data_IF_757821144848
#
_entry.id   IF_757821144848
#
_cell.length_a   1.000
_cell.length_b   1.000
_cell.length_c   1.000
_cell.angle_alpha   90.00
_cell.angle_beta   90.00
_cell.angle_gamma   90.00
#
_symmetry.space_group_name_H-M   'P 1'
#
loop_
_entity.id
_entity.type
_entity.pdbx_description
1 polymer ?
#
# COMPACT_ATOMS: atom_id res chain seq x y z
N UNK A 1 30.01 -4.41 -7.21
CA UNK A 1 28.92 -3.48 -6.61
C UNK A 1 27.73 -3.58 -6.82
N UNK A 2 27.00 -3.92 -5.73
CA UNK A 2 26.08 -4.53 -5.19
C UNK A 2 24.74 -4.05 -5.88
N UNK A 3 23.78 -4.70 -6.79
CA UNK A 3 22.55 -3.88 -7.44
C UNK A 3 21.44 -4.56 -6.68
N UNK A 4 20.52 -3.64 -6.96
CA UNK A 4 19.08 -3.88 -5.68
C UNK A 4 18.02 -3.48 -6.39
N UNK A 5 17.39 -3.96 -6.83
CA UNK A 5 16.11 -4.20 -7.38
C UNK A 5 15.24 -4.05 -6.47
N UNK A 6 14.18 -2.44 -6.78
CA UNK A 6 12.87 -2.73 -5.87
C UNK A 6 11.81 -2.68 -6.74
N UNK A 7 11.17 -3.43 -6.54
CA UNK A 7 9.76 -3.69 -6.93
C UNK A 7 8.73 -2.73 -6.33
N UNK A 8 7.59 -1.94 -6.70
CA UNK A 8 7.26 -0.90 -6.21
C UNK A 8 5.68 -0.81 -6.59
N UNK A 9 4.59 -0.31 -5.71
CA UNK A 9 2.94 -0.13 -6.02
C UNK A 9 2.94 1.00 -6.48
N UNK A 10 3.64 1.63 -6.93
CA UNK A 10 3.09 3.05 -7.47
C UNK A 10 4.49 3.44 -8.70
N UNK A 11 4.31 4.41 -9.55
CA UNK A 11 5.61 5.14 -10.19
C UNK A 11 6.27 5.96 -9.37
N UNK A 12 7.47 6.35 -9.77
CA UNK A 12 8.25 7.40 -8.45
C UNK A 12 8.33 8.54 -9.53
N UNK A 13 8.39 9.93 -8.54
CA UNK A 13 8.31 11.30 -9.19
C UNK A 13 9.11 11.34 -10.26
N UNK A 14 10.18 11.03 -10.54
CA UNK A 14 10.90 11.55 -11.59
C UNK A 14 10.35 10.72 -12.75
N UNK A 15 10.17 9.37 -12.92
CA UNK A 15 9.58 8.73 -14.02
C UNK A 15 8.21 9.41 -14.44
N UNK A 16 7.46 9.93 -13.65
CA UNK A 16 6.08 10.49 -14.17
C UNK A 16 6.36 11.93 -14.43
N UNK A 17 7.58 12.43 -14.13
CA UNK A 17 7.67 13.48 -14.84
C UNK A 17 8.11 13.60 -16.27
N UNK A 18 9.19 12.62 -16.81
CA UNK A 18 9.70 12.19 -17.62
C UNK A 18 8.22 12.01 -18.57
N UNK A 19 7.54 11.14 -18.44
CA UNK A 19 5.90 10.74 -18.85
C UNK A 19 4.71 11.48 -19.21
N UNK A 20 5.02 12.89 -18.40
CA UNK A 20 3.91 13.83 -18.39
C UNK A 20 2.61 13.45 -17.45
N UNK A 21 2.91 12.84 -16.31
CA UNK A 21 2.00 12.29 -15.47
C UNK A 21 2.14 12.58 -14.33
N UNK A 22 0.66 12.64 -13.30
CA UNK A 22 0.94 13.72 -12.11
C UNK A 22 1.51 12.66 -11.39
N UNK A 23 2.49 13.37 -10.45
CA UNK A 23 3.39 12.21 -9.29
C UNK A 23 2.40 11.84 -8.17
N UNK A 24 2.68 10.77 -7.59
CA UNK A 24 1.50 10.40 -6.66
C UNK A 24 2.04 10.87 -5.45
N UNK A 25 0.73 11.29 -5.01
CA UNK A 25 0.27 11.48 -3.28
C UNK A 25 1.00 11.05 -2.09
N UNK A 26 1.19 9.82 -2.24
CA UNK A 26 1.26 8.50 -1.54
C UNK A 26 2.43 7.83 -1.65
N UNK A 27 3.30 6.79 -0.77
CA UNK A 27 4.17 6.19 -0.70
C UNK A 27 5.40 7.15 -1.01
N UNK A 28 5.20 8.49 -0.30
CA UNK A 28 6.75 9.29 -0.14
C UNK A 28 7.89 8.83 0.55
N UNK A 29 7.30 7.90 1.56
CA UNK A 29 8.15 6.72 2.37
C UNK A 29 9.41 6.29 1.42
N UNK A 30 8.80 5.40 0.36
CA UNK A 30 9.82 5.01 -0.36
C UNK A 30 11.11 5.82 -1.00
N UNK A 31 10.38 6.98 -1.86
CA UNK A 31 11.20 7.97 -1.81
C UNK A 31 12.32 8.28 -1.37
N UNK A 32 11.73 8.70 -0.05
CA UNK A 32 12.87 9.21 1.06
C UNK A 32 14.18 8.09 1.42
N UNK A 33 13.22 6.91 1.37
CA UNK A 33 14.09 5.57 1.42
C UNK A 33 15.78 5.47 0.51
N UNK A 34 14.59 5.49 -0.43
CA UNK A 34 15.81 5.24 -1.70
C UNK A 34 16.48 6.36 -1.65
N UNK A 35 16.59 7.89 -1.33
CA UNK A 35 17.11 8.94 -1.10
C UNK A 35 18.26 8.47 0.02
N UNK A 36 17.49 8.64 1.25
CA UNK A 36 18.58 8.19 2.25
C UNK A 36 19.43 7.06 2.09
N UNK A 37 19.38 5.77 1.98
CA UNK A 37 20.07 4.86 0.88
C UNK A 37 21.00 5.00 0.33
N UNK A 38 20.86 5.89 -0.94
CA UNK A 38 21.57 6.15 -1.64
C UNK A 38 22.70 7.00 -1.12
N UNK A 39 22.13 7.73 -0.93
CA UNK A 39 23.47 8.62 0.15
C UNK A 39 24.26 8.09 1.15
N UNK A 40 23.74 7.21 1.88
CA UNK A 40 24.66 6.08 3.07
C UNK A 40 25.37 5.45 2.16
N UNK A 41 25.18 4.89 1.38
CA UNK A 41 25.54 3.59 0.56
C UNK A 41 25.90 4.33 -1.27
N UNK A 42 26.59 5.05 -1.36
CA UNK A 42 26.82 5.63 -2.70
C UNK A 42 27.50 4.59 -4.05
N UNK A 43 27.67 3.57 -3.53
CA UNK A 43 28.48 2.27 -4.52
C UNK A 43 27.47 1.06 -4.36
N UNK A 44 26.16 1.24 -4.01
CA UNK A 44 24.57 0.57 -4.40
C UNK A 44 24.23 1.43 -5.70
N UNK A 45 24.15 0.15 -6.72
CA UNK A 45 23.04 0.32 -7.81
C UNK A 45 22.05 0.12 -8.03
N UNK A 46 20.75 0.47 -7.51
CA UNK A 46 19.27 0.90 -7.76
C UNK A 46 18.77 1.06 -9.13
N UNK A 47 18.02 0.32 -9.39
CA UNK A 47 16.58 0.18 -9.75
C UNK A 47 15.59 -0.13 -9.18
N UNK A 48 14.25 0.77 -9.36
CA UNK A 48 12.60 0.49 -9.71
C UNK A 48 11.76 0.16 -10.51
N UNK A 49 11.35 -0.79 -10.56
CA UNK A 49 10.31 -1.33 -11.05
C UNK A 49 9.04 -1.22 -10.82
N UNK A 50 7.93 -0.84 -11.26
CA UNK A 50 6.24 -1.12 -11.32
C UNK A 50 5.91 -1.25 -12.63
N UNK A 51 4.40 -1.95 -12.64
CA UNK A 51 3.63 -2.16 -13.36
C UNK A 51 3.02 -0.29 -13.76
N UNK A 52 2.22 -0.40 -15.26
CA UNK A 52 1.97 0.80 -15.27
C UNK A 52 0.95 0.51 -16.61
N UNK A 53 0.05 1.77 -16.55
CA UNK A 53 -1.27 1.79 -17.51
C UNK A 53 -0.61 1.86 -19.14
N UNK A 54 0.00 0.82 -19.61
CA UNK A 54 0.31 1.44 -21.05
C UNK A 54 0.54 0.18 -21.72
N UNK A 55 0.72 -0.03 -23.16
CA UNK A 55 0.93 -1.26 -24.38
C UNK A 55 2.48 -1.68 -23.76
N UNK A 56 3.52 -1.06 -23.77
CA UNK A 56 4.96 -1.33 -23.89
C UNK A 56 5.50 -1.34 -22.40
N UNK A 57 6.62 -1.69 -22.16
CA UNK A 57 7.47 -1.61 -21.42
C UNK A 57 8.66 -0.10 -21.35
N UNK A 58 8.26 0.46 -20.56
CA UNK A 58 9.53 1.41 -20.77
C UNK A 58 10.39 1.20 -19.77
N UNK A 59 11.88 2.08 -20.36
CA UNK A 59 12.69 1.48 -19.33
C UNK A 59 13.49 3.30 -19.60
N UNK A 60 13.29 4.15 -18.42
CA UNK A 60 14.00 5.63 -17.86
C UNK A 60 15.17 5.38 -16.90
N UNK A 61 16.39 6.38 -17.56
CA UNK A 61 17.36 6.36 -16.35
C UNK A 61 17.45 7.96 -16.03
N UNK A 62 17.10 8.65 -14.97
CA UNK A 62 17.07 9.95 -14.21
C UNK A 62 17.24 9.37 -12.63
N UNK A 63 18.19 10.64 -12.44
CA UNK A 63 18.60 10.81 -11.24
C UNK A 63 19.35 9.80 -10.63
N UNK A 64 20.24 9.16 -11.53
CA UNK A 64 21.18 8.12 -11.12
C UNK A 64 20.54 6.39 -10.74
N UNK A 65 19.12 6.66 -11.17
CA UNK A 65 18.25 5.31 -10.84
C UNK A 65 17.66 4.83 -12.60
N UNK A 66 17.91 3.51 -12.28
CA UNK A 66 16.80 2.58 -13.35
C UNK A 66 15.48 2.82 -13.21
N UNK A 67 14.56 2.87 -13.98
CA UNK A 67 12.84 2.79 -13.85
C UNK A 67 12.37 2.10 -14.78
N UNK A 68 12.00 0.88 -14.11
CA UNK A 68 11.28 -0.62 -15.26
C UNK A 68 9.75 0.31 -14.88
N UNK A 69 9.02 0.59 -16.31
CA UNK A 69 7.74 0.37 -15.59
C UNK A 69 6.74 -0.46 -17.31
N UNK A 70 6.57 -1.73 -16.14
CA UNK A 70 6.18 -2.77 -17.14
C UNK A 70 4.57 -2.32 -17.31
N UNK A 71 4.28 -2.68 -18.65
CA UNK A 71 2.91 -2.87 -19.38
C UNK A 71 2.26 -4.09 -18.58
N UNK A 72 0.96 -3.54 -17.54
CA UNK A 72 -0.16 -3.89 -17.01
C UNK A 72 -1.60 -3.52 -16.96
N UNK A 73 -2.66 -4.40 -17.23
CA UNK A 73 -4.03 -3.79 -16.39
C UNK A 73 -3.73 -3.82 -14.80
N UNK A 74 -4.25 -2.49 -14.49
CA UNK A 74 -3.86 -3.29 -12.89
C UNK A 74 -5.31 -3.11 -12.07
N UNK A 75 -5.34 -4.35 -12.38
CA UNK A 75 -6.33 -5.38 -11.25
C UNK A 75 -5.53 -6.31 -10.26
N UNK A 76 -5.46 -5.58 -9.25
CA UNK A 76 -4.85 -5.80 -7.83
C UNK A 76 -5.49 -7.38 -7.26
N UNK A 77 -6.80 -8.08 -7.66
CA UNK A 77 -7.15 -9.11 -7.32
C UNK A 77 -6.99 -10.04 -7.98
N UNK A 78 -6.25 -10.04 -9.38
CA UNK A 78 -5.95 -11.20 -10.29
C UNK A 78 -4.78 -11.42 -10.36
N UNK A 79 -3.93 -12.42 -10.35
CA UNK A 79 -2.71 -12.82 -10.88
C UNK A 79 -2.56 -12.59 -12.72
N UNK A 80 -1.68 -11.81 -13.17
CA UNK A 80 -1.35 -11.79 -14.69
C UNK A 80 0.22 -12.35 -14.89
N UNK A 81 -0.04 -13.46 -15.74
CA UNK A 81 0.64 -13.85 -16.14
C UNK A 81 1.51 -13.46 -17.28
N UNK A 82 0.94 -12.74 -17.97
CA UNK A 82 1.97 -11.80 -18.68
C UNK A 82 3.25 -11.01 -18.23
N UNK A 83 2.88 -10.71 -17.17
CA UNK A 83 3.77 -10.18 -16.66
C UNK A 83 5.13 -10.26 -15.85
N UNK A 84 4.97 -12.52 -16.17
CA UNK A 84 6.08 -13.51 -15.66
C UNK A 84 7.59 -12.62 -16.88
N UNK A 85 6.83 -12.46 -18.45
CA UNK A 85 7.92 -12.48 -19.57
C UNK A 85 9.21 -11.00 -19.39
N UNK A 86 8.15 -9.60 -18.70
CA UNK A 86 8.47 -9.02 -18.37
C UNK A 86 9.71 -9.32 -17.28
N UNK A 87 9.25 -9.67 -16.29
CA UNK A 87 9.72 -9.53 -14.88
C UNK A 87 11.36 -10.46 -15.45
N UNK A 88 11.24 -11.46 -16.30
CA UNK A 88 12.75 -12.17 -16.28
C UNK A 88 13.27 -11.33 -17.24
N UNK A 89 12.43 -10.55 -18.39
CA UNK A 89 13.76 -9.28 -19.18
C UNK A 89 14.26 -8.56 -18.05
N UNK A 90 13.70 -8.00 -17.02
CA UNK A 90 14.09 -6.54 -16.47
C UNK A 90 15.34 -7.77 -15.14
N UNK A 91 15.03 -8.91 -14.92
CA UNK A 91 16.04 -10.20 -14.12
C UNK A 91 17.39 -9.93 -14.66
N UNK A 92 17.28 -10.16 -16.12
CA UNK A 92 18.39 -10.46 -16.65
C UNK A 92 19.25 -9.24 -17.42
N UNK A 93 18.72 -8.04 -17.24
CA UNK A 93 18.94 -6.94 -17.46
C UNK A 93 19.63 -6.25 -16.95
N UNK A 94 19.34 -6.13 -15.52
CA UNK A 94 19.72 -5.20 -14.28
C UNK A 94 20.58 -6.58 -13.53
N UNK A 95 20.27 -7.66 -13.30
CA UNK A 95 20.81 -8.46 -12.93
C UNK A 95 21.20 -8.41 -11.33
N UNK A 96 19.89 -8.21 -10.55
CA UNK A 96 20.00 -7.82 -9.07
C UNK A 96 20.81 -9.09 -8.31
N UNK A 97 21.60 -8.38 -7.39
CA UNK A 97 21.92 -9.29 -5.88
C UNK A 97 20.64 -9.48 -5.10
N UNK A 98 19.85 -8.16 -5.13
CA UNK A 98 19.06 -8.28 -3.92
C UNK A 98 17.78 -7.72 -4.74
N UNK A 99 16.59 -8.30 -4.40
CA UNK A 99 15.03 -7.73 -4.88
C UNK A 99 14.47 -7.35 -3.74
N UNK A 100 13.79 -6.42 -3.60
CA UNK A 100 12.70 -6.08 -2.70
C UNK A 100 11.77 -5.45 -3.20
N UNK A 101 10.63 -6.35 -2.91
CA UNK A 101 9.28 -6.46 -3.13
C UNK A 101 8.26 -5.18 -1.79
N UNK A 102 7.88 -4.67 -2.38
CA UNK A 102 7.25 -2.90 -1.32
C UNK A 102 6.28 -3.24 -1.19
N UNK A 103 5.20 -4.62 -0.46
CA UNK A 103 4.07 -4.67 0.17
C UNK A 103 3.84 -5.92 -0.81
N UNK A 104 2.83 -6.18 -0.11
CA UNK A 104 1.93 -7.94 -0.91
C UNK A 104 0.56 -7.39 -1.40
N UNK A 105 0.24 -6.52 -1.57
CA UNK A 105 -1.21 -6.24 -2.21
C UNK A 105 -1.26 -6.00 -3.32
N UNK A 106 -0.46 -6.05 -3.99
CA UNK A 106 -0.46 -6.46 -5.10
C UNK A 106 0.74 -7.35 -6.08
N UNK A 107 -0.73 -8.17 -7.13
CA UNK A 107 0.03 -9.30 -7.44
C UNK A 107 1.38 -9.65 -8.51
N UNK A 108 1.93 -8.23 -8.68
CA UNK A 108 3.01 -7.81 -9.58
C UNK A 108 3.91 -8.30 -9.69
N UNK A 109 4.28 -7.87 -7.88
CA UNK A 109 5.25 -9.04 -7.37
C UNK A 109 5.91 -9.74 -7.11
N UNK A 110 4.63 -10.95 -7.11
CA UNK A 110 4.49 -12.51 -7.12
C UNK A 110 4.72 -13.56 -8.46
N UNK A 111 4.21 -11.99 -9.73
CA UNK A 111 5.09 -12.37 -11.16
C UNK A 111 6.37 -12.78 -10.93
N UNK A 112 6.94 -11.84 -10.27
CA UNK A 112 8.21 -11.67 -9.86
C UNK A 112 9.02 -13.18 -9.98
N UNK A 113 8.41 -13.32 -8.66
CA UNK A 113 8.86 -14.36 -7.63
C UNK A 113 9.16 -15.70 -8.52
N UNK A 114 7.77 -15.84 -8.96
CA UNK A 114 7.38 -16.83 -10.28
C UNK A 114 8.17 -17.22 -11.20
N UNK A 115 8.43 -15.78 -12.07
CA UNK A 115 9.15 -15.97 -13.19
C UNK A 115 10.93 -16.08 -12.83
N UNK A 116 11.84 -15.53 -11.92
CA UNK A 116 12.68 -15.67 -11.32
C UNK A 116 13.28 -16.16 -10.07
N UNK A 117 12.40 -16.66 -9.07
CA UNK A 117 12.41 -17.08 -8.05
C UNK A 117 12.67 -16.36 -6.93
N UNK A 118 13.05 -16.77 -5.78
CA UNK A 118 12.51 -16.05 -4.74
C UNK A 118 14.09 -16.30 -3.66
N UNK A 119 15.12 -16.74 -3.95
CA UNK A 119 16.29 -16.82 -3.47
C UNK A 119 16.95 -15.56 -2.99
N UNK A 120 17.02 -14.17 -3.62
CA UNK A 120 17.36 -13.12 -3.19
C UNK A 120 16.68 -12.21 -3.36
N UNK A 121 14.99 -12.43 -2.85
CA UNK A 121 14.04 -11.62 -2.44
C UNK A 121 13.92 -11.31 -1.30
N UNK A 122 13.28 -10.32 -0.67
CA UNK A 122 12.73 -9.74 0.57
C UNK A 122 11.63 -8.90 0.52
N UNK A 123 10.61 -9.03 1.00
CA UNK A 123 9.37 -8.36 1.59
C UNK A 123 9.20 -7.59 1.88
N UNK A 124 8.62 -6.17 1.94
CA UNK A 124 8.25 -5.23 3.27
C UNK A 124 6.82 -5.58 3.42
N UNK A 125 5.87 -5.92 4.73
CA UNK A 125 4.91 -5.76 5.01
C UNK A 125 3.95 -3.99 4.86
N UNK A 126 3.25 -3.49 3.82
CA UNK A 126 2.77 -2.45 4.20
C UNK A 126 1.50 -2.44 4.98
N UNK A 127 0.54 -4.17 5.10
CA UNK A 127 -0.27 -4.55 5.93
C UNK A 127 -0.75 -5.99 5.21
N UNK A 128 -1.08 -6.63 6.29
CA UNK A 128 -1.71 -8.14 5.97
C UNK A 128 -2.67 -7.99 5.34
N UNK A 129 -3.34 -8.48 4.14
CA UNK A 129 -4.32 -8.38 3.48
C UNK A 129 -5.16 -9.35 3.48
N UNK A 130 -4.39 -10.31 4.06
CA UNK A 130 -5.18 -11.41 4.00
C UNK A 130 -5.69 -11.49 5.84
N UNK A 131 -4.93 -10.63 6.37
CA UNK A 131 -5.70 -10.72 8.15
C UNK A 131 -6.99 -9.98 8.28
N UNK A 132 -5.86 -8.24 7.54
CA UNK A 132 -7.26 -7.09 7.02
C UNK A 132 -8.21 -7.72 7.17
N UNK A 133 -8.90 -8.57 5.69
CA UNK A 133 -9.88 -8.80 5.49
C UNK A 133 -11.19 -9.94 6.37
N UNK A 134 -10.27 -10.19 7.50
CA UNK A 134 -10.96 -11.03 7.91
C UNK A 134 -12.71 -9.97 8.95
N UNK A 135 -11.81 -8.38 8.90
CA UNK A 135 -12.27 -7.42 10.34
C UNK A 135 -12.53 -6.21 9.20
N UNK A 136 -12.43 -6.91 7.76
CA UNK A 136 -13.06 -5.69 7.36
C UNK A 136 -14.23 -4.85 7.53
N UNK A 137 -15.27 -5.68 7.88
CA UNK A 137 -16.61 -5.16 8.23
C UNK A 137 -16.23 -4.03 9.49
N UNK A 138 -15.30 -4.26 10.52
CA UNK A 138 -14.67 -3.13 11.48
C UNK A 138 -16.02 -3.24 12.45
N UNK A 139 -17.11 -3.93 12.61
CA UNK A 139 -18.33 -3.96 13.05
C UNK A 139 -19.75 -3.23 13.29
N UNK A 140 -19.44 -3.14 11.14
CA UNK A 140 -20.63 -3.37 11.18
C UNK A 140 -21.17 -4.56 10.78
N UNK A 141 -22.89 -3.98 10.96
CA UNK A 141 -23.58 -5.44 10.98
C UNK A 141 -24.01 -6.03 9.45
N UNK A 142 -24.32 -6.69 9.38
CA UNK A 142 -25.39 -7.49 7.84
C UNK A 142 -26.72 -6.29 7.61
N UNK A 143 -26.77 -6.12 8.15
CA UNK A 143 -27.82 -5.33 7.78
C UNK A 143 -27.76 -3.42 7.84
N UNK A 144 -26.60 -3.24 8.62
CA UNK A 144 -26.10 -2.07 8.40
C UNK A 144 -25.70 -1.51 6.87
N UNK A 145 -25.14 -2.56 6.75
CA UNK A 145 -24.50 -2.44 4.97
C UNK A 145 -25.15 -2.68 4.27
N UNK A 146 -26.16 -3.54 4.06
CA UNK A 146 -27.15 -3.67 3.19
C UNK A 146 -28.03 -2.67 3.08
N UNK A 147 -28.61 -1.83 4.21
CA UNK A 147 -29.50 -0.92 4.30
C UNK A 147 -28.75 0.17 3.36
N UNK A 148 -27.45 0.69 3.63
CA UNK A 148 -26.65 1.55 2.94
C UNK A 148 -26.51 1.48 1.77
N UNK A 149 -26.65 0.24 1.23
CA UNK A 149 -25.97 -0.16 -0.25
C UNK A 149 -26.73 1.01 -1.59
N UNK A 150 -25.71 1.71 -2.15
CA UNK A 150 -25.92 2.67 -2.98
C UNK A 150 -26.15 2.01 -4.64
N UNK A 151 -27.07 3.39 -5.52
CA UNK A 151 -26.85 2.86 -6.25
C UNK A 151 -25.52 2.61 -7.69
N UNK A 152 -24.94 3.31 -7.07
CA UNK A 152 -23.57 3.59 -7.23
C UNK A 152 -22.84 2.12 -7.16
N UNK A 153 -22.85 1.86 -6.02
CA UNK A 153 -21.93 0.87 -5.48
C UNK A 153 -22.49 -0.70 -6.15
N UNK A 154 -23.86 -0.44 -6.38
CA UNK A 154 -24.13 -1.98 -7.31
C UNK A 154 -23.75 -1.57 -9.03
N UNK A 155 -23.86 -0.69 -9.81
CA UNK A 155 -23.65 -0.04 -11.33
C UNK A 155 -21.75 -0.70 -11.21
N UNK A 156 -21.15 -0.46 -10.29
CA UNK A 156 -19.62 -0.04 -9.81
C UNK A 156 -18.94 -1.86 -9.34
N UNK A 157 -20.13 -3.01 -9.06
CA UNK A 157 -19.54 -3.78 -7.94
C UNK A 157 -18.70 -3.74 -6.97
N UNK A 158 -18.82 -2.48 -6.19
CA UNK A 158 -17.95 -2.10 -5.41
C UNK A 158 -18.91 -1.59 -3.56
N UNK A 159 -19.89 -2.60 -3.49
CA UNK A 159 -20.49 -3.03 -2.07
C UNK A 159 -19.52 -3.56 -0.98
N UNK A 160 -19.61 -2.95 0.57
CA UNK A 160 -18.26 -3.40 1.29
C UNK A 160 -18.50 -4.70 0.86
N UNK A 161 -19.69 -5.71 1.20
CA UNK A 161 -19.49 -7.18 0.57
C UNK A 161 -18.88 -7.61 -0.02
N UNK A 162 -18.50 -6.66 -1.32
CA UNK A 162 -17.71 -7.05 -2.45
C UNK A 162 -16.45 -6.63 -2.43
N UNK A 163 -15.61 -5.38 -1.49
CA UNK A 163 -14.65 -4.56 -1.12
C UNK A 163 -14.03 -6.07 0.02
N UNK A 164 -14.47 -6.15 0.51
CA UNK A 164 -13.98 -7.52 1.34
C UNK A 164 -13.61 -8.89 0.32
N UNK A 165 -14.63 -9.52 -0.69
CA UNK A 165 -13.88 -10.30 -1.78
C UNK A 165 -12.73 -9.84 -2.00
N UNK A 166 -12.62 -8.41 -2.73
CA UNK A 166 -11.31 -8.34 -3.28
C UNK A 166 -10.63 -8.34 -2.51
N UNK A 167 -10.33 -7.63 -1.02
CA UNK A 167 -9.59 -8.32 -0.08
C UNK A 167 -9.38 -10.10 0.39
N UNK A 168 -9.95 -10.59 0.52
CA UNK A 168 -9.99 -12.31 0.71
C UNK A 168 -9.33 -12.56 -0.42
N UNK A 169 -9.18 -12.41 -1.91
CA UNK A 169 -8.82 -12.70 -2.74
C UNK A 169 -7.63 -12.29 -3.03
N UNK A 170 -7.08 -11.43 -2.60
CA UNK A 170 -5.67 -10.79 -2.73
C UNK A 170 -4.56 -10.97 -1.54
N UNK A 171 -5.53 -11.32 -0.07
CA UNK A 171 -4.94 -12.07 0.82
C UNK A 171 -4.86 -13.70 0.58
N UNK A 172 -5.22 -14.44 -0.84
CA UNK A 172 -5.25 -15.47 -1.43
C UNK A 172 -3.16 -15.81 -1.54
N UNK A 173 -3.24 -14.62 -2.70
CA UNK A 173 -1.84 -14.09 -3.50
C UNK A 173 -1.00 -13.83 -2.11
N UNK A 174 -1.34 -13.27 -1.49
CA UNK A 174 -0.06 -12.53 0.03
C UNK A 174 0.27 -13.77 0.60
N UNK A 175 -0.85 -14.39 1.01
CA UNK A 175 -0.50 -16.27 1.49
C UNK A 175 0.98 -17.00 0.70
N UNK A 176 0.32 -16.83 -0.12
CA UNK A 176 1.64 -17.37 -1.15
C UNK A 176 2.53 -16.35 -1.74
N UNK A 177 2.81 -15.47 -1.49
CA UNK A 177 4.56 -14.43 -1.25
C UNK A 177 4.83 -15.03 0.19
N UNK A 178 4.61 -15.19 1.01
CA UNK A 178 4.91 -15.18 2.58
C UNK A 178 5.30 -16.41 2.59
N UNK A 179 4.54 -17.47 2.16
CA UNK A 179 4.94 -19.11 2.01
C UNK A 179 6.46 -19.19 1.03
N UNK A 180 6.99 -18.33 0.43
CA UNK A 180 7.87 -18.48 -0.87
C UNK A 180 8.63 -17.65 -0.38
N UNK A 181 9.03 -16.55 -0.09
CA UNK A 181 10.10 -15.63 0.41
C UNK A 181 10.82 -16.10 1.64
N UNK A 182 11.86 -15.92 1.78
CA UNK A 182 12.84 -16.45 2.65
C UNK A 182 13.30 -15.11 3.85
N UNK A 183 12.95 -13.57 3.31
CA UNK A 183 13.28 -12.39 4.44
C UNK A 183 11.88 -11.75 4.26
N UNK A 184 11.76 -11.82 5.02
CA UNK A 184 10.31 -10.37 5.55
C UNK A 184 10.86 -9.25 6.38
N UNK A 185 10.38 -8.61 5.28
CA UNK A 185 10.61 -6.82 6.77
C UNK A 185 9.26 -6.75 6.88
N UNK A 186 9.15 -6.56 8.40
CA UNK A 186 8.27 -5.59 8.71
C UNK A 186 8.07 -4.67 10.23
N UNK A 187 6.96 -4.47 10.96
CA UNK A 187 7.70 -3.32 12.04
C UNK A 187 6.70 -3.55 13.47
N UNK A 188 5.95 -4.69 13.33
CA UNK A 188 5.57 -4.73 14.64
C UNK A 188 5.66 -6.74 15.19
N UNK A 189 5.45 -6.91 16.30
CA UNK A 189 4.79 -8.19 16.75
C UNK A 189 3.81 -8.79 16.30
N UNK A 190 2.91 -8.01 15.93
CA UNK A 190 1.70 -8.75 15.22
C UNK A 190 1.45 -9.50 14.25
N UNK A 191 2.63 -7.92 13.14
CA UNK A 191 2.59 -9.14 11.72
C UNK A 191 3.71 -9.93 11.74
N UNK A 192 4.66 -9.98 12.81
CA UNK A 192 5.58 -11.21 12.86
C UNK A 192 5.21 -12.49 13.28
N UNK A 193 4.41 -12.16 14.27
CA UNK A 193 3.56 -13.54 14.53
C UNK A 193 2.59 -14.25 13.16
N UNK A 194 1.89 -13.15 12.71
CA UNK A 194 1.19 -13.57 11.62
C UNK A 194 1.75 -14.14 10.65
N UNK A 195 3.49 -13.68 10.29
CA UNK A 195 3.96 -13.72 9.01
C UNK A 195 4.62 -15.75 9.55
N UNK A 196 5.34 -15.52 10.72
CA UNK A 196 5.95 -16.64 11.27
C UNK A 196 4.15 -18.05 11.04
N UNK A 197 2.85 -17.30 11.69
CA UNK A 197 2.09 -18.52 11.57
C UNK A 197 1.92 -19.06 9.55
N UNK A 198 2.28 -18.12 8.78
CA UNK A 198 2.45 -18.62 7.25
C UNK A 198 3.53 -19.52 7.29
N UNK A 199 4.72 -18.78 7.35
CA UNK A 199 6.11 -19.61 7.06
C UNK A 199 6.94 -19.75 8.49
N UNK A 200 6.88 -20.33 8.96
CA UNK A 200 7.78 -20.62 10.31
C UNK A 200 9.40 -20.09 10.01
N UNK A 201 9.83 -20.40 8.73
CA UNK A 201 11.11 -20.52 8.30
C UNK A 201 11.47 -19.44 7.83
N UNK A 202 10.54 -18.05 7.40
CA UNK A 202 11.15 -17.08 6.96
C UNK A 202 12.15 -15.80 8.33
N UNK A 203 12.84 -15.75 7.57
CA UNK A 203 13.88 -14.78 8.65
C UNK A 203 12.96 -13.61 8.81
N UNK A 204 12.67 -12.57 9.89
CA UNK A 204 11.88 -11.65 9.77
C UNK A 204 12.76 -10.42 10.30
N UNK A 205 12.94 -9.84 9.81
CA UNK A 205 13.62 -8.10 9.93
C UNK A 205 12.90 -6.88 10.33
N UNK A 206 13.10 -6.51 11.23
CA UNK A 206 12.61 -5.11 12.33
C UNK A 206 13.32 -4.25 10.77
N UNK A 207 12.42 -2.83 10.51
CA UNK A 207 12.96 -1.97 9.86
C UNK A 207 11.47 -1.10 9.52
N UNK A 208 11.74 -0.03 10.73
CA UNK A 208 10.45 1.27 10.53
C UNK A 208 10.50 1.78 9.42
N UNK A 209 9.72 3.08 8.09
CA UNK A 209 9.92 3.15 7.46
C UNK A 209 10.07 4.87 7.67
N UNK A 210 10.81 5.11 6.51
CA UNK A 210 11.59 6.44 6.99
C UNK A 210 10.05 7.71 6.13
N UNK A 211 9.89 8.94 6.65
CA UNK A 211 9.15 9.78 6.59
C UNK A 211 9.33 10.69 5.98
N UNK A 212 8.52 11.41 5.14
CA UNK A 212 9.19 12.72 4.40
C UNK A 212 10.36 13.83 5.36
N UNK A 213 10.92 14.39 4.83
CA UNK A 213 11.62 15.15 5.37
C UNK A 213 11.08 16.56 6.32
N UNK A 214 9.95 16.78 5.63
CA UNK A 214 8.74 17.80 6.41
C UNK A 214 8.49 17.46 7.82
N UNK A 215 8.56 15.77 7.94
CA UNK A 215 8.09 15.60 9.27
C UNK A 215 9.30 15.78 10.71
N UNK A 216 10.29 15.73 9.60
CA UNK A 216 11.75 15.80 10.76
C UNK A 216 11.90 17.56 11.24
N UNK A 217 11.34 17.91 10.58
CA UNK A 217 11.95 19.36 10.67
C UNK A 217 10.31 20.13 11.34
N UNK A 218 9.46 19.00 12.02
CA UNK A 218 8.46 19.82 12.80
C UNK A 218 8.44 18.86 14.01
N UNK A 219 8.02 19.46 15.40
CA UNK A 219 7.69 18.40 16.89
C UNK A 219 5.98 18.80 16.74
N UNK A 220 5.57 18.19 17.62
CA UNK A 220 4.16 18.37 18.20
C UNK A 220 4.21 19.03 19.19
N UNK A 221 4.10 20.29 19.81
CA UNK A 221 3.52 20.90 20.48
C UNK A 221 2.10 20.93 21.45
N UNK A 222 2.23 20.30 22.80
CA UNK A 222 0.64 20.89 23.20
C UNK A 222 -0.13 21.88 23.68
N UNK A 223 1.04 22.83 23.93
CA UNK A 223 0.69 24.23 23.80
C UNK A 223 -0.03 24.71 22.47
N UNK A 224 0.34 24.35 21.08
CA UNK A 224 0.30 25.06 20.21
C UNK A 224 -0.63 23.58 19.20
N UNK A 225 -1.55 22.69 20.03
CA UNK A 225 -2.20 21.84 19.08
C UNK A 225 -3.94 22.49 19.30
N UNK A 226 -4.50 22.49 18.06
CA UNK A 226 -5.86 22.43 18.53
C UNK A 226 -6.99 21.53 19.90
N UNK A 227 -7.10 22.18 20.81
CA UNK A 227 -7.50 21.79 21.38
C UNK A 227 -8.78 20.47 20.82
N UNK A 228 -9.11 19.56 21.69
CA UNK A 228 -10.35 18.73 21.44
C UNK A 228 -10.22 18.55 20.04
N UNK A 229 -9.17 18.41 19.58
CA UNK A 229 -9.33 18.10 18.21
C UNK A 229 -8.95 16.30 17.99
N UNK A 230 -9.86 15.50 17.26
CA UNK A 230 -9.55 13.84 16.69
C UNK A 230 -9.16 14.28 15.35
N UNK A 231 -8.07 13.65 14.95
CA UNK A 231 -7.63 13.59 13.59
C UNK A 231 -7.10 12.38 13.12
N UNK A 232 -8.02 11.89 12.27
CA UNK A 232 -8.24 10.92 11.33
C UNK A 232 -7.29 10.63 10.05
N UNK A 233 -6.25 10.06 10.12
CA UNK A 233 -5.12 9.91 8.92
C UNK A 233 -6.21 9.51 7.35
N UNK A 234 -7.26 8.49 7.51
CA UNK A 234 -8.03 7.97 6.66
C UNK A 234 -9.11 7.44 7.27
N UNK A 235 -10.22 7.79 6.53
CA UNK A 235 -11.41 7.59 6.09
C UNK A 235 -12.85 6.57 5.88
N UNK A 236 -12.00 6.38 4.77
CA UNK A 236 -12.19 5.90 3.29
C UNK A 236 -13.00 4.24 3.17
N UNK A 237 -13.01 3.54 4.19
CA UNK A 237 -13.67 2.05 4.23
C UNK A 237 -13.81 1.69 5.51
N UNK A 238 -14.41 0.67 5.74
CA UNK A 238 -14.99 0.63 7.28
C UNK A 238 -13.56 0.19 8.49
N UNK A 239 -12.57 -0.14 7.63
CA UNK A 239 -11.62 -0.90 8.37
C UNK A 239 -10.67 0.60 9.32
N UNK A 240 -11.50 1.40 8.47
CA UNK A 240 -10.85 2.66 9.03
C UNK A 240 -11.19 3.22 10.16
N UNK A 241 -12.61 3.18 10.71
CA UNK A 241 -13.21 3.16 11.71
C UNK A 241 -13.39 4.38 12.37
N UNK A 242 -14.03 5.00 11.49
CA UNK A 242 -14.44 6.23 11.06
C UNK A 242 -16.22 6.28 11.60
N UNK A 243 -16.57 5.85 11.20
CA UNK A 243 -17.87 5.01 12.13
C UNK A 243 -18.15 4.99 13.71
N UNK A 244 -17.04 4.38 13.85
CA UNK A 244 -16.78 4.23 15.35
C UNK A 244 -16.08 5.29 16.63
N UNK A 245 -15.77 6.15 15.51
CA UNK A 245 -15.23 7.62 16.28
C UNK A 245 -16.75 8.29 16.10
N UNK A 246 -17.37 8.50 15.00
CA UNK A 246 -18.73 8.87 14.92
C UNK A 246 -19.79 8.19 15.95
N UNK A 247 -19.82 6.95 16.33
CA UNK A 247 -20.18 6.39 17.12
C UNK A 247 -19.90 6.98 18.80
N UNK A 248 -18.65 7.17 18.89
CA UNK A 248 -18.09 7.64 20.28
C UNK A 248 -18.49 9.04 20.53
N UNK A 249 -18.99 10.05 19.18
CA UNK A 249 -18.87 11.40 19.54
C UNK A 249 -19.94 11.98 19.96
N UNK A 250 -21.57 11.47 20.25
CA UNK A 250 -22.35 11.71 21.42
C UNK A 250 -21.93 11.95 23.20
N UNK A 251 -21.03 10.67 22.79
CA UNK A 251 -20.30 11.16 24.70
C UNK A 251 -19.14 11.23 24.71
N UNK A 252 -18.41 11.86 23.88
CA UNK A 252 -17.31 12.76 23.88
C UNK A 252 -18.18 14.18 23.97
N UNK A 253 -18.55 14.57 23.30
CA UNK A 253 -19.35 16.09 23.09
C UNK A 253 -20.26 16.45 24.29
N UNK A 254 -20.86 15.52 25.40
CA UNK A 254 -20.97 15.83 27.00
C UNK A 254 -20.04 16.38 27.52
N UNK A 255 -19.02 15.92 27.38
CA UNK A 255 -17.44 16.13 28.48
C UNK A 255 -16.89 17.51 27.59
N UNK A 256 -16.84 17.58 26.39
CA UNK A 256 -15.78 18.29 25.46
C UNK A 256 -16.83 18.83 24.22
N UNK A 257 -17.42 19.96 24.40
CA UNK A 257 -18.88 20.49 23.45
C UNK A 257 -18.16 20.67 22.08
N UNK A 258 -16.84 21.52 22.22
CA UNK A 258 -16.27 21.69 21.18
C UNK A 258 -15.24 20.90 20.10
N UNK A 259 -15.49 19.64 20.65
CA UNK A 259 -14.59 18.58 19.79
C UNK A 259 -15.05 18.36 18.32
N UNK A 260 -14.01 18.45 17.73
CA UNK A 260 -13.61 18.66 16.36
C UNK A 260 -13.13 17.24 15.60
N UNK A 261 -13.57 16.84 14.65
CA UNK A 261 -13.33 15.80 13.89
C UNK A 261 -12.25 16.55 12.79
N UNK A 262 -10.83 16.02 12.21
CA UNK A 262 -9.98 16.43 11.29
C UNK A 262 -9.55 14.85 9.77
N UNK A 263 -10.22 14.94 9.09
CA UNK A 263 -9.85 13.56 8.21
C UNK A 263 -9.18 14.25 7.25
N UNK A 264 -8.23 13.83 7.13
CA UNK A 264 -7.05 13.64 5.61
C UNK A 264 -7.97 12.52 4.44
N UNK A 265 -7.38 13.31 3.26
CA UNK A 265 -8.08 12.64 2.38
C UNK A 265 -9.59 12.83 1.72
N UNK A 266 -9.78 12.59 0.42
CA UNK A 266 -11.09 13.09 -0.19
C UNK A 266 -11.97 12.34 0.90
N UNK A 267 -12.79 13.41 1.21
CA UNK A 267 -14.61 13.95 1.39
C UNK A 267 -15.10 12.35 1.02
N UNK A 268 -15.95 11.86 2.10
CA UNK A 268 -16.77 10.73 1.79
C UNK A 268 -18.52 11.27 1.54
N UNK A 269 -18.80 12.10 2.19
CA UNK A 269 -19.91 13.27 1.78
C UNK A 269 -20.03 14.25 1.29
N UNK A 270 -18.90 15.47 0.78
CA UNK A 270 -19.08 15.92 -0.09
C UNK A 270 -19.07 16.09 -1.54
N UNK A 271 -19.90 15.22 -2.16
CA UNK A 271 -20.14 14.52 -3.14
C UNK A 271 -21.34 14.82 -4.01
N UNK A 272 -21.95 14.24 -5.16
CA UNK A 272 -23.19 14.55 -5.59
C UNK A 272 -23.65 13.19 -5.25
N UNK A 273 -24.78 12.86 -5.16
CA UNK A 273 -25.33 12.04 -4.51
C UNK A 273 -25.15 10.71 -5.06
N UNK A 274 -24.81 10.52 -6.47
CA UNK A 274 -25.02 9.33 -6.95
C UNK A 274 -23.18 8.94 -7.16
N UNK A 275 -22.40 9.67 -6.14
CA UNK A 275 -21.23 9.45 -6.42
C UNK A 275 -20.99 8.88 -4.75
N UNK A 276 -22.15 8.79 -3.53
CA UNK A 276 -21.29 8.56 -2.95
C UNK A 276 -21.64 7.38 -2.66
N UNK A 277 -20.79 6.56 -2.00
CA UNK A 277 -20.36 4.99 -1.76
C UNK A 277 -21.47 4.84 -0.34
N UNK A 278 -21.86 3.20 -0.13
CA UNK A 278 -22.66 3.18 0.89
C UNK A 278 -21.80 3.25 2.51
N UNK A 279 -20.73 3.06 2.40
CA UNK A 279 -20.08 3.86 3.61
C UNK A 279 -19.83 5.20 3.71
N UNK A 280 -19.84 5.99 2.96
CA UNK A 280 -20.38 7.74 3.11
C UNK A 280 -21.72 7.95 2.98
N UNK A 281 -22.85 7.33 3.19
CA UNK A 281 -23.88 7.19 3.39
C UNK A 281 -24.44 7.34 4.77
#
# INVERSE_FOLDING_TARGET
MMRVLWITNIIFPAPCKELGLPSPVYGGWMLSSLEAIRQLHPVVDFAVATVYRAKEMKTIHTDGVTYYLLPARIDNTRYDKSLEAYWMKVNETFRPDVVHIHGTEYAHGLAFIRACGADNVCVSIQGLVSVIARYYYAGLSFWDILKNITVRDVIRWDTIFQQKRKFEKRGELEKEYLKTVPHIIGRTSWDKAHIWAINPDAEYHFCNETLRPVFYQRKWEYDKCDKHTIFLSQASYPIKGLHKVLEAMPLILRHFPDTKIKIAGPSLVDKPFYRITGYGK
#
